data_IF_819084748284
#
_entry.id   IF_819084748284
#
_cell.length_a   1.000
_cell.length_b   1.000
_cell.length_c   1.000
_cell.angle_alpha   90.00
_cell.angle_beta   90.00
_cell.angle_gamma   90.00
#
_symmetry.space_group_name_H-M   'P 1'
#
loop_
_entity.id
_entity.type
_entity.pdbx_description
1 polymer ?
#
# COMPACT_ATOMS: atom_id res chain seq x y z
N UNK A 1 -5.51 8.66 55.83
CA UNK A 1 -4.67 9.72 54.96
C UNK A 1 -3.26 9.05 54.17
N UNK A 2 -4.00 9.03 52.91
CA UNK A 2 -3.53 7.59 52.09
C UNK A 2 -2.51 9.06 50.82
N UNK A 3 -1.52 9.13 50.99
CA UNK A 3 -0.69 9.70 49.91
C UNK A 3 -0.54 9.43 48.88
N UNK A 4 -1.36 9.44 47.66
CA UNK A 4 -1.02 9.01 46.25
C UNK A 4 0.51 9.41 45.91
N UNK A 5 1.27 7.77 46.06
CA UNK A 5 2.92 8.17 45.40
C UNK A 5 2.33 8.30 43.31
N UNK A 6 2.37 9.87 43.37
CA UNK A 6 2.71 10.07 41.87
C UNK A 6 3.87 9.06 41.73
N UNK A 7 4.05 8.39 40.89
CA UNK A 7 5.04 7.62 40.17
C UNK A 7 5.65 9.14 39.38
N UNK A 8 7.10 8.64 39.60
CA UNK A 8 7.73 9.76 38.78
C UNK A 8 7.42 9.90 37.01
N UNK A 9 7.04 10.30 36.52
CA UNK A 9 6.68 10.21 34.79
C UNK A 9 8.16 9.85 34.31
N UNK A 10 8.58 8.84 33.89
CA UNK A 10 9.45 8.02 33.06
C UNK A 10 9.56 9.20 32.09
N UNK A 11 10.46 9.98 31.92
CA UNK A 11 10.24 10.45 30.43
C UNK A 11 10.42 9.37 28.95
N UNK A 12 10.76 8.66 29.43
CA UNK A 12 10.74 7.17 28.47
C UNK A 12 9.32 7.32 28.04
N UNK A 13 8.08 7.36 29.00
CA UNK A 13 6.72 7.10 28.89
C UNK A 13 5.28 7.92 28.01
N UNK A 14 6.58 9.11 27.78
CA UNK A 14 5.76 10.29 27.02
C UNK A 14 6.06 9.98 25.88
N UNK A 15 4.50 10.03 25.33
CA UNK A 15 4.38 9.68 23.30
C UNK A 15 5.21 10.94 22.58
N UNK A 16 5.26 12.14 23.17
CA UNK A 16 6.72 13.10 22.30
C UNK A 16 7.76 12.81 22.31
N UNK A 17 8.04 12.05 23.75
CA UNK A 17 10.14 11.69 23.60
C UNK A 17 10.12 10.69 22.44
N UNK A 18 8.83 9.68 22.39
CA UNK A 18 9.21 8.31 21.44
C UNK A 18 9.29 8.90 19.98
N UNK A 19 8.30 9.76 19.70
CA UNK A 19 8.35 10.94 18.50
C UNK A 19 9.26 11.62 18.03
N UNK A 20 9.64 12.16 19.07
CA UNK A 20 11.40 13.02 19.10
C UNK A 20 12.32 12.08 18.65
N UNK A 21 12.53 10.74 19.49
CA UNK A 21 13.89 10.00 19.30
C UNK A 21 13.54 9.42 18.15
N UNK A 22 12.26 8.71 17.01
CA UNK A 22 11.97 8.24 16.61
C UNK A 22 12.42 9.01 15.10
N UNK A 23 12.26 10.12 15.08
CA UNK A 23 12.79 11.89 13.83
C UNK A 23 14.32 11.85 13.99
N UNK A 24 14.79 12.09 15.18
CA UNK A 24 15.81 12.82 15.18
C UNK A 24 16.98 11.56 15.24
N UNK A 25 16.75 10.29 15.57
CA UNK A 25 17.44 9.38 15.50
C UNK A 25 18.44 8.76 14.14
N UNK A 26 17.28 9.00 12.97
CA UNK A 26 17.53 8.17 11.74
C UNK A 26 18.27 9.60 10.94
N UNK A 27 17.73 11.03 11.73
CA UNK A 27 18.61 12.51 10.89
C UNK A 27 20.35 12.53 11.24
N UNK A 28 20.39 12.02 12.84
CA UNK A 28 21.48 12.15 13.13
C UNK A 28 22.36 11.05 12.65
N UNK A 29 21.75 9.65 12.40
CA UNK A 29 22.61 8.83 11.80
C UNK A 29 23.24 9.09 10.15
N UNK A 30 22.10 9.73 9.87
CA UNK A 30 22.28 9.92 8.34
C UNK A 30 23.44 11.32 8.09
N UNK A 31 23.43 12.11 8.91
CA UNK A 31 24.30 12.86 9.65
C UNK A 31 25.80 12.32 9.66
N UNK A 32 25.98 11.61 10.72
CA UNK A 32 27.18 10.83 10.97
C UNK A 32 28.10 10.37 9.37
N UNK A 33 26.87 9.35 9.05
CA UNK A 33 26.87 8.61 7.97
C UNK A 33 27.32 9.91 6.90
N UNK A 34 27.35 10.96 6.29
CA UNK A 34 27.66 11.65 5.81
C UNK A 34 29.05 12.88 6.16
N UNK A 35 28.92 12.74 6.95
CA UNK A 35 30.31 13.43 7.88
C UNK A 35 31.42 12.50 7.70
N UNK A 36 31.48 11.07 8.08
CA UNK A 36 32.05 10.17 7.41
C UNK A 36 32.55 9.75 5.96
N UNK A 37 31.69 10.57 5.29
CA UNK A 37 32.28 10.35 3.64
C UNK A 37 32.68 11.91 3.35
N UNK A 38 32.95 12.66 4.39
CA UNK A 38 33.63 13.92 4.08
C UNK A 38 32.77 14.91 3.65
N UNK A 39 31.31 15.14 3.51
CA UNK A 39 30.14 15.60 2.97
C UNK A 39 29.49 16.61 4.11
N UNK A 40 28.67 17.60 3.80
CA UNK A 40 28.33 18.44 4.72
C UNK A 40 27.05 18.15 4.71
N UNK A 41 26.45 17.75 5.89
CA UNK A 41 24.71 17.26 6.00
C UNK A 41 23.95 18.52 6.27
N UNK A 42 24.13 19.63 6.40
CA UNK A 42 23.58 20.54 6.37
C UNK A 42 23.14 21.08 4.95
N UNK A 43 23.96 20.76 3.97
CA UNK A 43 23.79 21.03 2.28
C UNK A 43 23.01 19.49 1.99
N UNK A 44 23.16 18.64 2.51
CA UNK A 44 22.06 17.21 1.96
C UNK A 44 21.06 17.63 2.16
N UNK A 45 20.82 17.91 3.64
CA UNK A 45 19.05 18.45 4.07
C UNK A 45 18.41 19.72 3.53
N UNK A 46 19.85 20.68 3.03
CA UNK A 46 18.93 21.68 2.57
C UNK A 46 18.70 21.41 0.98
N UNK A 47 18.97 20.47 0.62
CA UNK A 47 19.09 19.77 -0.78
C UNK A 47 18.13 19.12 -0.79
N UNK A 48 17.38 18.13 0.11
CA UNK A 48 16.35 17.83 0.10
C UNK A 48 14.92 18.59 0.01
N UNK A 49 15.43 19.16 1.02
CA UNK A 49 14.13 19.67 1.01
C UNK A 49 14.02 21.16 0.23
N UNK A 50 14.66 21.51 -0.77
CA UNK A 50 14.42 22.46 -1.95
C UNK A 50 14.09 21.18 -3.03
N UNK A 51 15.04 20.25 -2.80
CA UNK A 51 14.46 19.39 -4.13
C UNK A 51 12.88 18.84 -4.56
N UNK A 52 12.61 18.85 -3.10
CA UNK A 52 11.26 18.10 -2.62
C UNK A 52 10.01 19.22 -2.79
N UNK A 53 10.21 20.73 -2.15
CA UNK A 53 9.01 21.85 -2.16
C UNK A 53 9.79 22.90 -2.94
N UNK A 54 11.29 23.35 -3.59
CA UNK A 54 11.47 23.91 -4.10
C UNK A 54 10.83 24.04 -5.87
N UNK A 55 10.25 22.51 -5.86
CA UNK A 55 9.66 22.58 -7.53
C UNK A 55 8.56 21.77 -7.96
N UNK A 56 7.64 22.42 -8.64
CA UNK A 56 6.67 21.46 -8.69
C UNK A 56 6.99 20.00 -9.46
N UNK A 57 7.91 19.92 -9.88
CA UNK A 57 8.12 18.26 -10.06
C UNK A 57 8.36 17.58 -8.79
N UNK A 58 8.99 17.98 -8.04
CA UNK A 58 9.11 17.55 -6.52
C UNK A 58 8.23 17.28 -5.85
N UNK A 59 7.42 18.35 -6.08
CA UNK A 59 6.43 18.26 -4.74
C UNK A 59 5.23 16.88 -5.36
N UNK A 60 5.19 17.03 -7.46
CA UNK A 60 4.18 15.89 -7.87
C UNK A 60 4.26 14.86 -7.82
N UNK A 61 5.90 14.41 -7.29
CA UNK A 61 6.59 13.11 -6.85
C UNK A 61 6.11 12.59 -5.81
N UNK A 62 6.10 13.03 -4.41
CA UNK A 62 5.48 13.38 -3.14
C UNK A 62 3.93 13.22 -2.99
N UNK A 63 3.23 13.78 -4.33
CA UNK A 63 1.90 13.38 -3.99
C UNK A 63 1.80 11.91 -4.66
N UNK A 64 2.44 11.08 -6.32
CA UNK A 64 2.36 10.39 -6.39
C UNK A 64 2.65 9.37 -5.45
N UNK A 65 3.93 9.47 -4.67
CA UNK A 65 4.23 8.54 -3.72
C UNK A 65 3.34 8.30 -2.78
N UNK A 66 2.60 9.35 -2.35
CA UNK A 66 1.17 9.59 -1.19
C UNK A 66 0.18 8.54 -1.75
N UNK A 67 0.02 8.61 -3.03
CA UNK A 67 -1.42 7.76 -3.21
C UNK A 67 -1.15 6.47 -3.14
N UNK A 68 0.44 6.02 -3.53
CA UNK A 68 0.62 4.58 -3.21
C UNK A 68 0.82 4.10 -1.67
N UNK A 69 1.19 4.82 -1.01
CA UNK A 69 1.12 4.72 0.74
C UNK A 69 0.11 4.60 1.31
N UNK A 70 -0.98 5.79 0.50
CA UNK A 70 -2.68 5.60 1.36
C UNK A 70 -2.75 3.95 0.52
N UNK A 71 -3.13 3.57 -0.31
CA UNK A 71 -3.73 2.51 -0.78
C UNK A 71 -3.21 1.34 -0.20
N UNK A 72 -2.04 1.38 -0.04
CA UNK A 72 -1.24 0.09 0.65
C UNK A 72 -1.09 0.36 2.22
N UNK A 73 -1.28 0.98 2.75
CA UNK A 73 -1.48 1.59 4.29
C UNK A 73 -3.21 1.04 4.48
N UNK A 74 -3.89 1.57 3.05
CA UNK A 74 -5.51 0.30 4.04
C UNK A 74 -5.49 -0.91 3.32
N UNK A 75 -4.57 -1.63 2.68
CA UNK A 75 -4.26 -2.85 2.62
C UNK A 75 -3.73 -3.52 3.84
N UNK A 76 -3.08 -3.21 4.31
CA UNK A 76 -2.51 -3.59 5.57
C UNK A 76 -3.36 -3.18 7.09
N UNK A 77 -3.89 -1.93 7.00
CA UNK A 77 -4.59 -1.88 8.23
C UNK A 77 -6.09 -2.28 8.35
N UNK A 78 -6.78 -2.53 7.42
CA UNK A 78 -8.19 -3.13 7.29
C UNK A 78 -7.71 -4.79 7.79
N UNK A 79 -7.16 -5.54 7.28
CA UNK A 79 -6.93 -6.89 8.06
C UNK A 79 -6.71 -6.54 9.28
N UNK A 80 -5.67 -5.75 9.72
CA UNK A 80 -5.13 -5.87 10.93
C UNK A 80 -6.33 -5.76 11.86
N UNK A 81 -7.33 -4.78 12.19
CA UNK A 81 -8.75 -4.82 12.65
C UNK A 81 -9.35 -5.93 12.65
N UNK A 82 -9.15 -6.92 12.42
CA UNK A 82 -9.48 -8.25 12.43
C UNK A 82 -8.83 -9.21 13.27
N UNK A 83 -7.50 -9.18 13.39
CA UNK A 83 -6.40 -10.02 14.24
C UNK A 83 -5.49 -10.01 13.04
N UNK A 84 -5.69 -9.98 11.68
CA UNK A 84 -4.46 -10.68 10.53
C UNK A 84 -3.64 -9.54 10.01
N UNK A 85 -2.43 -9.86 10.04
CA UNK A 85 -1.57 -9.42 9.52
C UNK A 85 -1.49 -9.33 8.09
N UNK A 86 -1.45 -7.98 7.05
CA UNK A 86 -1.20 -8.50 5.68
C UNK A 86 0.34 -7.47 5.29
N UNK A 87 1.26 -8.44 5.33
CA UNK A 87 2.25 -8.22 5.21
C UNK A 87 2.74 -8.18 2.99
N UNK A 88 1.61 -8.91 2.18
CA UNK A 88 1.68 -9.28 1.09
C UNK A 88 1.32 -7.61 -0.17
N UNK A 89 0.94 -6.63 1.27
CA UNK A 89 0.46 -5.30 -0.41
C UNK A 89 1.53 -5.36 -1.40
N UNK A 90 2.73 -5.31 -1.22
CA UNK A 90 3.51 -5.02 -2.62
C UNK A 90 3.57 -6.07 -3.53
N UNK A 91 3.54 -7.27 -3.32
CA UNK A 91 2.78 -7.98 -3.81
C UNK A 91 1.84 -8.19 -4.84
N UNK A 92 0.70 -7.91 -3.95
CA UNK A 92 -0.34 -7.93 -4.66
C UNK A 92 -0.63 -6.33 -5.67
N UNK A 93 0.27 -5.49 -5.31
CA UNK A 93 -0.22 -4.12 -5.93
C UNK A 93 1.11 -4.71 -7.31
N UNK A 94 1.96 -5.41 -7.32
CA UNK A 94 2.53 -5.84 -8.11
C UNK A 94 1.66 -6.68 -9.44
N UNK A 95 1.43 -7.49 -9.12
CA UNK A 95 0.33 -8.34 -9.87
C UNK A 95 -1.42 -7.57 -10.42
N UNK A 96 -1.52 -6.67 -9.87
CA UNK A 96 -2.71 -5.47 -10.11
C UNK A 96 -2.42 -5.08 -10.70
N UNK A 97 -0.73 -4.11 -11.20
CA UNK A 97 -0.51 -3.14 -11.95
C UNK A 97 -0.06 -3.89 -13.24
N UNK A 98 1.01 -5.38 -12.95
CA UNK A 98 1.02 -6.53 -14.21
C UNK A 98 -0.49 -6.65 -14.93
N UNK A 99 -1.38 -7.20 -13.99
CA UNK A 99 -2.85 -7.38 -14.93
C UNK A 99 -3.26 -5.84 -15.76
N UNK A 100 -3.24 -5.36 -14.70
CA UNK A 100 -3.85 -3.41 -15.51
C UNK A 100 -3.00 -3.06 -17.04
N UNK A 101 -1.51 -3.35 -16.91
CA UNK A 101 -1.02 -3.04 -17.88
C UNK A 101 -1.39 -3.49 -18.88
N UNK A 102 -1.51 -5.30 -18.61
CA UNK A 102 -1.65 -6.39 -19.67
C UNK A 102 -3.36 -5.64 -20.30
N UNK A 103 -4.43 -5.81 -19.89
CA UNK A 103 -5.96 -5.36 -20.35
C UNK A 103 -5.57 -4.01 -20.52
N UNK A 104 -4.79 -3.10 -20.49
CA UNK A 104 -4.35 -1.82 -21.62
C UNK A 104 -3.98 -1.44 -21.90
N UNK A 105 -2.65 -2.79 -22.41
CA UNK A 105 -2.55 -2.68 -23.92
C UNK A 105 -3.21 -3.67 -24.72
N UNK A 106 -4.22 -4.39 -24.31
CA UNK A 106 -4.57 -5.55 -25.27
C UNK A 106 -6.17 -5.53 -25.58
N UNK A 107 -6.82 -6.03 -24.40
CA UNK A 107 -8.46 -6.02 -24.09
C UNK A 107 -9.27 -4.36 -24.16
N UNK A 108 -8.40 -3.96 -23.61
CA UNK A 108 -9.08 -2.51 -23.60
C UNK A 108 -8.59 -1.35 -24.40
N UNK A 109 -7.28 -1.85 -25.00
CA UNK A 109 -6.98 -0.81 -25.93
C UNK A 109 -7.54 0.07 -26.70
N UNK A 110 -8.72 -0.06 -27.17
CA UNK A 110 -9.67 0.60 -28.15
C UNK A 110 -10.84 1.37 -27.93
N UNK A 111 -10.89 1.11 -26.27
CA UNK A 111 -11.91 1.56 -25.53
C UNK A 111 -11.44 3.12 -25.19
N UNK A 112 -12.61 3.72 -25.09
CA UNK A 112 -12.88 5.11 -24.44
C UNK A 112 -12.01 4.90 -23.22
N UNK A 113 -11.59 6.53 -22.89
CA UNK A 113 -10.65 6.67 -21.84
C UNK A 113 -11.88 6.88 -20.90
N UNK A 114 -12.64 7.06 -20.84
CA UNK A 114 -13.88 7.39 -19.90
C UNK A 114 -14.32 5.83 -19.45
N UNK A 115 -14.66 5.02 -20.22
CA UNK A 115 -15.09 3.49 -19.84
C UNK A 115 -13.58 2.39 -19.56
N UNK A 116 -12.81 2.76 -20.33
CA UNK A 116 -11.80 1.86 -20.15
C UNK A 116 -10.57 2.25 -18.88
N UNK A 117 -10.64 3.64 -18.29
CA UNK A 117 -9.74 3.31 -16.97
C UNK A 117 -10.86 3.35 -15.83
N UNK A 118 -11.99 3.28 -15.62
CA UNK A 118 -12.62 2.40 -14.42
C UNK A 118 -12.62 0.51 -14.83
N UNK A 119 -12.87 0.41 -15.71
CA UNK A 119 -12.05 -1.37 -16.07
C UNK A 119 -10.80 -1.91 -15.92
N UNK A 120 -10.13 -0.57 -15.95
CA UNK A 120 -8.43 -1.25 -15.61
C UNK A 120 -8.53 -0.93 -14.27
N UNK A 121 -8.79 -0.48 -13.74
CA UNK A 121 -8.65 -0.02 -12.27
C UNK A 121 -10.24 -1.13 -11.68
N UNK A 122 -10.81 -2.13 -12.25
CA UNK A 122 -11.75 -3.17 -11.45
C UNK A 122 -10.42 -4.01 -11.81
N UNK A 123 -9.87 -4.48 -13.28
CA UNK A 123 -9.36 -5.71 -13.75
C UNK A 123 -7.89 -5.72 -12.30
N UNK A 124 -7.87 -4.05 -11.69
CA UNK A 124 -6.48 -4.44 -11.31
C UNK A 124 -6.72 -4.87 -10.04
N UNK A 125 -8.33 -4.24 -9.56
CA UNK A 125 -8.59 -4.89 -8.30
C UNK A 125 -9.14 -6.25 -8.14
N UNK A 126 -9.61 -6.81 -8.98
CA UNK A 126 -9.69 -8.36 -9.38
C UNK A 126 -8.25 -9.38 -9.30
N UNK A 127 -7.13 -8.62 -9.70
CA UNK A 127 -6.20 -9.66 -10.02
C UNK A 127 -5.52 -9.61 -8.27
N UNK A 128 -5.44 -8.28 -7.65
CA UNK A 128 -4.83 -7.65 -6.00
C UNK A 128 -5.70 -9.06 -5.49
N UNK A 129 -6.99 -8.58 -5.57
CA UNK A 129 -7.74 -9.70 -4.98
C UNK A 129 -7.41 -11.29 -4.89
N UNK A 130 -7.66 -11.68 -6.26
CA UNK A 130 -7.26 -12.96 -6.69
C UNK A 130 -5.98 -13.53 -5.83
N UNK A 131 -5.03 -12.12 -5.89
CA UNK A 131 -3.70 -12.88 -4.90
C UNK A 131 -3.53 -12.85 -4.06
N UNK A 132 -4.34 -12.06 -2.98
CA UNK A 132 -4.57 -11.64 -1.84
C UNK A 132 -5.51 -13.56 -1.18
N UNK A 133 -6.25 -13.39 -2.12
CA UNK A 133 -6.87 -14.84 -1.36
C UNK A 133 -6.26 -16.12 -1.49
N UNK A 134 -4.83 -16.43 -2.45
CA UNK A 134 -4.11 -17.12 -1.81
C UNK A 134 -3.49 -17.13 -0.95
N UNK A 135 -3.20 -16.13 -0.31
CA UNK A 135 -2.62 -15.80 1.27
C UNK A 135 -3.51 -15.93 2.01
N UNK A 136 -4.91 -15.78 2.22
CA UNK A 136 -6.03 -16.19 3.25
C UNK A 136 -6.38 -17.67 3.17
N UNK A 137 -6.38 -17.94 1.74
CA UNK A 137 -6.85 -19.65 1.46
C UNK A 137 -5.58 -20.55 1.90
N UNK A 138 -4.55 -20.66 2.46
CA UNK A 138 -2.93 -21.02 2.60
C UNK A 138 -3.31 -20.75 4.31
N UNK A 139 -3.76 -19.59 4.96
CA UNK A 139 -4.25 -19.28 6.19
C UNK A 139 -5.14 -20.36 6.71
N UNK A 140 -6.16 -20.47 6.18
CA UNK A 140 -7.20 -20.96 6.73
C UNK A 140 -7.60 -21.74 6.46
N UNK A 141 -6.52 -22.60 5.03
CA UNK A 141 -6.76 -24.42 5.01
C UNK A 141 -5.60 -24.57 5.49
N UNK A 142 -4.46 -24.27 5.10
CA UNK A 142 -3.02 -25.30 5.46
C UNK A 142 -2.79 -24.09 6.58
N UNK A 143 -3.44 -23.54 7.98
CA UNK A 143 -3.25 -22.76 8.97
C UNK A 143 -1.87 -22.28 8.96
N UNK A 144 -1.39 -21.82 7.69
CA UNK A 144 -0.17 -21.06 7.70
C UNK A 144 0.12 -19.79 8.34
N UNK A 145 1.29 -19.38 9.02
CA UNK A 145 1.72 -17.84 9.24
C UNK A 145 0.91 -17.01 8.18
N UNK A 146 0.16 -16.32 8.36
CA UNK A 146 0.05 -14.94 7.39
C UNK A 146 0.78 -14.36 7.33
N UNK A 147 1.61 -14.00 8.10
CA UNK A 147 2.87 -12.82 8.31
C UNK A 147 3.83 -13.80 6.93
N UNK A 148 4.44 -14.48 7.28
CA UNK A 148 5.29 -15.52 6.35
C UNK A 148 4.72 -15.99 5.61
N UNK A 149 3.71 -16.13 4.61
CA UNK A 149 3.10 -16.30 3.89
C UNK A 149 3.22 -15.66 2.77
N UNK A 150 2.37 -14.09 3.25
CA UNK A 150 2.50 -12.61 2.76
C UNK A 150 3.43 -12.71 2.20
N UNK A 151 4.65 -12.41 3.15
CA UNK A 151 5.88 -11.35 2.56
C UNK A 151 7.05 -12.86 1.40
N UNK A 152 6.59 -14.21 1.46
CA UNK A 152 6.81 -14.90 0.79
C UNK A 152 6.12 -14.74 -0.95
N UNK A 153 4.90 -14.52 -0.85
CA UNK A 153 4.15 -14.18 -2.04
C UNK A 153 4.73 -12.62 -2.38
N UNK A 154 5.26 -11.64 -1.61
CA UNK A 154 5.66 -11.04 -2.82
C UNK A 154 7.25 -11.59 -3.63
N UNK A 155 7.77 -12.31 -2.61
CA UNK A 155 8.99 -12.84 -3.94
C UNK A 155 8.58 -13.51 -4.63
N UNK A 156 7.45 -14.37 -4.66
CA UNK A 156 6.31 -14.86 -5.88
C UNK A 156 6.51 -14.14 -6.99
N UNK A 157 5.49 -12.90 -6.75
CA UNK A 157 5.13 -11.74 -7.29
C UNK A 157 6.19 -11.58 -8.65
N UNK A 158 7.17 -10.79 -7.83
CA UNK A 158 7.99 -10.47 -8.13
C UNK A 158 8.92 -11.39 -9.31
N UNK A 159 9.21 -12.46 -8.83
CA UNK A 159 9.62 -13.75 -9.55
C UNK A 159 9.03 -14.16 -10.77
N UNK A 160 7.37 -13.83 -10.89
CA UNK A 160 6.48 -14.00 -11.87
C UNK A 160 6.19 -13.31 -12.57
N UNK A 161 6.18 -11.81 -12.13
CA UNK A 161 6.11 -10.95 -13.19
C UNK A 161 7.80 -10.71 -13.67
N UNK A 162 8.78 -11.10 -13.14
CA UNK A 162 10.00 -11.11 -14.14
C UNK A 162 10.39 -12.41 -14.96
N UNK A 163 9.82 -13.31 -15.13
CA UNK A 163 9.50 -14.46 -15.90
C UNK A 163 8.65 -13.63 -17.06
N UNK A 164 7.18 -13.20 -16.71
CA UNK A 164 6.30 -12.63 -17.91
C UNK A 164 7.28 -11.55 -18.17
N UNK A 165 7.92 -10.49 -17.74
CA UNK A 165 8.41 -9.63 -18.37
C UNK A 165 9.66 -10.14 -19.73
N UNK A 166 10.70 -11.23 -18.48
CA UNK A 166 11.52 -11.39 -20.09
C UNK A 166 10.63 -12.62 -20.91
N UNK A 167 9.29 -12.84 -20.85
CA UNK A 167 9.12 -14.13 -21.71
C UNK A 167 7.84 -13.72 -22.66
N UNK A 168 6.84 -14.12 -21.78
CA UNK A 168 5.61 -14.00 -22.88
C UNK A 168 4.99 -12.41 -23.22
N UNK A 169 5.24 -11.91 -22.14
CA UNK A 169 4.57 -10.20 -22.40
C UNK A 169 5.42 -9.57 -22.56
N UNK A 170 7.07 -9.87 -22.89
CA UNK A 170 8.02 -9.02 -23.27
C UNK A 170 7.42 -7.72 -24.36
N UNK A 171 7.40 -6.49 -24.31
CA UNK A 171 7.41 -5.70 -25.76
C UNK A 171 8.31 -6.28 -26.65
N UNK A 172 7.78 -6.53 -27.96
CA UNK A 172 8.90 -6.51 -29.06
C UNK A 172 9.74 -5.73 -29.45
N UNK A 173 9.39 -4.26 -29.58
CA UNK A 173 9.93 -2.85 -29.88
C UNK A 173 10.84 -2.39 -28.56
N UNK A 174 10.69 -3.15 -27.60
CA UNK A 174 11.60 -2.31 -26.45
C UNK A 174 12.93 -2.57 -25.88
N UNK A 175 13.44 -2.54 -27.20
CA UNK A 175 14.81 -2.83 -26.97
C UNK A 175 15.81 -4.02 -26.13
N UNK A 176 15.04 -5.06 -26.00
CA UNK A 176 15.57 -6.04 -24.91
C UNK A 176 15.07 -5.63 -23.73
N UNK A 177 14.58 -4.35 -23.65
CA UNK A 177 14.38 -4.09 -21.97
C UNK A 177 13.35 -5.17 -21.62
N UNK A 178 13.29 -5.81 -20.32
CA UNK A 178 11.85 -6.34 -19.51
C UNK A 178 10.70 -5.05 -19.24
N UNK A 179 9.59 -5.30 -20.14
CA UNK A 179 8.87 -4.19 -19.84
C UNK A 179 7.89 -4.70 -21.21
N UNK A 180 6.38 -4.45 -20.62
CA UNK A 180 5.22 -5.00 -21.25
C UNK A 180 5.05 -3.33 -22.26
N UNK A 181 4.41 -4.30 -23.32
CA UNK A 181 3.49 -2.72 -24.36
C UNK A 181 2.97 -1.97 -23.45
N UNK A 182 3.35 -0.76 -23.81
CA UNK A 182 2.61 0.48 -23.04
C UNK A 182 1.35 0.46 -23.57
N UNK A 183 0.37 0.76 -21.93
CA UNK A 183 -1.35 1.35 -22.29
C UNK A 183 -1.41 2.58 -22.98
N UNK A 184 -2.20 2.42 -23.54
CA UNK A 184 -2.96 2.81 -24.99
C UNK A 184 -2.84 4.27 -24.05
N UNK A 185 -2.92 5.33 -24.67
CA UNK A 185 -2.73 6.97 -24.68
C UNK A 185 -3.87 6.94 -24.23
N UNK A 186 -5.00 6.99 -24.52
CA UNK A 186 -6.21 7.55 -23.92
C UNK A 186 -6.91 6.34 -22.56
N UNK A 187 -5.85 6.07 -22.37
CA UNK A 187 -6.14 4.96 -21.21
C UNK A 187 -5.25 5.41 -19.85
N UNK A 188 -4.25 6.33 -20.40
CA UNK A 188 -3.60 7.08 -19.05
C UNK A 188 -4.46 8.33 -18.39
N UNK A 189 -3.89 8.15 -17.77
CA UNK A 189 -4.62 9.32 -16.47
C UNK A 189 -3.84 10.58 -17.09
N UNK A 190 -4.64 11.36 -17.26
CA UNK A 190 -3.50 12.60 -17.69
C UNK A 190 -3.25 13.35 -16.45
N UNK A 191 -1.52 13.76 -17.07
CA UNK A 191 -0.72 14.40 -16.03
C UNK A 191 -1.04 15.60 -15.82
N UNK A 192 -0.84 16.53 -14.48
CA UNK A 192 -1.18 17.70 -14.28
C UNK A 192 0.28 18.45 -14.38
N UNK A 193 0.56 19.68 -14.58
CA UNK A 193 1.77 20.84 -14.31
C UNK A 193 3.22 20.02 -14.31
N UNK A 194 3.18 19.35 -16.10
CA UNK A 194 4.05 18.92 -16.68
C UNK A 194 5.02 18.16 -15.99
N UNK A 195 4.55 17.50 -14.44
CA UNK A 195 4.85 16.45 -13.70
C UNK A 195 3.95 14.95 -13.62
N UNK A 196 4.94 14.05 -13.07
CA UNK A 196 4.00 12.72 -13.05
C UNK A 196 2.86 12.52 -11.82
N UNK A 197 2.45 13.75 -11.31
CA UNK A 197 1.34 13.52 -10.70
C UNK A 197 -0.31 14.01 -11.49
N UNK A 198 -0.82 12.93 -11.27
CA UNK A 198 -2.07 12.55 -11.89
C UNK A 198 -3.17 12.49 -10.98
N UNK A 199 -4.29 11.75 -11.58
CA UNK A 199 -5.88 11.85 -10.84
C UNK A 199 -5.52 10.77 -10.31
N UNK A 200 -4.33 9.50 -9.78
CA UNK A 200 -4.38 8.76 -9.03
C UNK A 200 -4.35 8.65 -7.49
N UNK A 201 -4.06 10.05 -6.84
CA UNK A 201 -4.34 10.53 -5.54
C UNK A 201 -5.86 10.52 -4.97
N UNK A 202 -6.70 11.44 -5.53
CA UNK A 202 -7.96 11.34 -5.78
C UNK A 202 -8.35 10.14 -5.69
N UNK A 203 -8.65 9.11 -6.28
CA UNK A 203 -8.81 7.66 -6.36
C UNK A 203 -8.00 7.39 -4.99
N UNK A 204 -6.87 7.63 -4.60
CA UNK A 204 -6.52 7.02 -3.31
C UNK A 204 -7.36 7.36 -1.80
N UNK A 205 -7.31 8.84 -1.90
CA UNK A 205 -7.90 9.65 -0.83
C UNK A 205 -9.73 9.31 -0.89
N UNK A 206 -10.34 8.53 -2.08
CA UNK A 206 -11.52 8.30 -2.09
C UNK A 206 -11.88 7.14 -1.66
N UNK A 207 -10.48 6.20 -1.99
CA UNK A 207 -10.97 4.92 -1.41
C UNK A 207 -10.29 4.97 0.04
N UNK A 208 -9.90 5.79 0.85
CA UNK A 208 -9.70 6.04 1.94
C UNK A 208 -10.80 6.77 2.92
N UNK A 209 -11.40 7.85 2.22
CA UNK A 209 -12.94 8.37 2.69
C UNK A 209 -13.74 6.76 2.71
N UNK A 210 -14.01 6.15 1.55
CA UNK A 210 -14.81 4.83 1.48
C UNK A 210 -14.71 3.93 2.58
N UNK A 211 -13.92 3.44 2.49
CA UNK A 211 -12.94 2.68 3.93
C UNK A 211 -12.98 2.88 5.22
N UNK A 212 -13.14 4.79 5.59
CA UNK A 212 -13.29 4.73 6.43
C UNK A 212 -15.17 5.11 7.01
N UNK A 213 -15.96 5.09 5.90
CA UNK A 213 -17.47 5.26 6.19
C UNK A 213 -17.85 3.60 6.68
N UNK A 214 -17.23 2.58 5.24
CA UNK A 214 -17.44 1.48 5.56
C UNK A 214 -17.45 0.91 7.14
N UNK A 215 -16.22 1.34 7.87
CA UNK A 215 -15.90 0.50 8.72
C UNK A 215 -16.31 1.08 9.96
N UNK A 216 -17.42 2.31 9.76
CA UNK A 216 -17.38 3.32 10.71
C UNK A 216 -19.35 3.12 10.70
N UNK A 217 -19.86 3.33 9.57
CA UNK A 217 -21.49 3.59 9.25
C UNK A 217 -22.01 2.52 9.06
N UNK A 218 -21.21 1.48 8.19
CA UNK A 218 -21.78 -0.12 7.88
C UNK A 218 -21.71 -1.20 8.63
N UNK A 219 -22.94 -2.47 8.75
CA UNK A 219 -22.46 -3.66 9.60
C UNK A 219 -22.01 -4.62 9.04
N UNK A 220 -21.20 -4.39 8.42
CA UNK A 220 -19.72 -4.99 8.21
C UNK A 220 -18.72 -4.45 8.66
N UNK A 221 -18.54 -3.03 8.77
CA UNK A 221 -17.58 -2.33 9.35
C UNK A 221 -18.03 -2.91 11.54
N UNK A 222 -19.08 -2.82 11.83
CA UNK A 222 -19.58 -2.95 13.16
C UNK A 222 -18.84 -4.35 13.19
N UNK A 223 -18.85 -5.48 12.20
CA UNK A 223 -18.83 -6.90 12.43
C UNK A 223 -17.36 -7.01 12.31
N UNK A 224 -16.41 -6.01 11.38
CA UNK A 224 -14.84 -5.85 11.65
C UNK A 224 -14.76 -5.59 13.48
N UNK A 225 -14.94 -4.57 13.84
CA UNK A 225 -14.71 -3.88 14.91
C UNK A 225 -14.98 -4.62 16.26
N UNK A 226 -16.24 -5.45 15.96
CA UNK A 226 -16.32 -6.55 16.99
C UNK A 226 -15.59 -7.53 16.94
N UNK A 227 -14.95 -8.14 15.82
CA UNK A 227 -13.96 -8.94 16.05
C UNK A 227 -12.50 -8.37 16.49
N UNK A 228 -12.05 -7.14 16.18
CA UNK A 228 -11.00 -6.46 16.48
C UNK A 228 -10.96 -6.22 18.04
N UNK A 229 -12.38 -6.49 18.76
CA UNK A 229 -12.44 -6.43 20.24
C UNK A 229 -12.09 -7.65 20.58
N UNK A 230 -12.59 -8.37 20.60
CA UNK A 230 -13.33 -9.84 20.73
C UNK A 230 -13.36 -11.00 19.96
N UNK A 231 -12.59 -12.03 19.03
CA UNK A 231 -12.83 -12.82 18.25
C UNK A 231 -14.14 -13.78 18.99
N UNK A 232 -14.11 -14.06 20.05
CA UNK A 232 -14.71 -15.20 20.72
C UNK A 232 -16.52 -14.48 21.13
N UNK A 233 -15.86 -13.64 21.81
CA UNK A 233 -17.60 -12.65 21.55
C UNK A 233 -18.33 -12.37 20.31
N UNK A 234 -17.54 -12.38 19.23
CA UNK A 234 -18.07 -12.08 17.81
C UNK A 234 -18.74 -13.30 17.50
N UNK A 235 -17.89 -14.74 17.37
CA UNK A 235 -18.48 -15.55 17.62
C UNK A 235 -19.54 -16.36 18.58
N UNK A 236 -20.39 -15.44 19.94
CA UNK A 236 -20.96 -15.49 20.67
C UNK A 236 -22.13 -14.64 20.01
N UNK A 237 -21.85 -13.93 19.30
CA UNK A 237 -22.71 -12.81 18.96
C UNK A 237 -22.90 -13.69 17.35
N UNK A 238 -22.81 -14.35 17.13
CA UNK A 238 -23.58 -15.35 16.02
C UNK A 238 -22.56 -14.41 14.18
N UNK A 239 -21.58 -13.68 14.72
CA UNK A 239 -20.73 -13.19 13.52
C UNK A 239 -19.89 -14.74 12.75
N UNK A 240 -19.56 -14.30 11.65
CA UNK A 240 -19.09 -15.80 10.77
C UNK A 240 -17.59 -14.93 10.57
N UNK A 241 -16.78 -15.38 12.00
CA UNK A 241 -15.45 -13.98 11.89
C UNK A 241 -14.58 -15.01 10.49
N UNK A 242 -15.02 -16.09 10.13
CA UNK A 242 -13.64 -16.70 9.25
C UNK A 242 -13.83 -15.77 7.69
N UNK A 243 -15.59 -15.52 7.47
CA UNK A 243 -16.33 -14.95 6.33
C UNK A 243 -15.30 -13.68 5.87
N UNK A 244 -16.14 -12.77 7.42
CA UNK A 244 -15.32 -11.54 7.79
C UNK A 244 -14.13 -11.47 7.35
N UNK A 245 -13.10 -12.09 7.92
CA UNK A 245 -11.40 -12.33 7.82
C UNK A 245 -11.22 -12.17 6.36
N UNK A 246 -11.69 -13.57 5.22
CA UNK A 246 -11.60 -13.15 4.08
C UNK A 246 -11.65 -11.66 3.96
N UNK A 247 -13.27 -11.45 3.61
CA UNK A 247 -13.35 -10.17 2.81
C UNK A 247 -12.60 -8.97 3.25
N UNK A 248 -12.39 -9.18 4.44
CA UNK A 248 -11.04 -7.77 5.11
C UNK A 248 -9.82 -7.93 3.99
N UNK A 249 -9.53 -9.38 4.05
CA UNK A 249 -8.41 -9.57 3.37
C UNK A 249 -8.34 -9.64 1.99
N UNK A 250 -9.17 -9.86 0.73
CA UNK A 250 -9.65 -9.43 -0.17
C UNK A 250 -9.49 -7.73 -0.87
#
# INVERSE_FOLDING_TARGET
MNKAQKKPLQLQDSLAVRILICVLFPLIAFAVLLLSQGKSPLVAYQTIITSIFGSAYGFGEVIVRAAYLILTGLAASIPARVGLANAGGEGQMAIAALGTAVAGSTVLANLPGVIGIPLMLLVGMICGALYAGVGVFLKQKLAMNEILTTILMNYVATYLISAMLFGSLRDPNGWNYPQTVEIAPQLRFHTYFGTRMNAGIFVAIAMAGLTWYIIHHTRVGFAVRTIGGNQMAARYAGIQVRKIQTWVFL
#
